data_IF_630087908342
#
_entry.id   IF_630087908342
#
_cell.length_a   1.000
_cell.length_b   1.000
_cell.length_c   1.000
_cell.angle_alpha   90.00
_cell.angle_beta   90.00
_cell.angle_gamma   90.00
#
_symmetry.space_group_name_H-M   'P 1'
#
loop_
_entity.id
_entity.type
_entity.pdbx_description
1 polymer ?
#
# COMPACT_ATOMS: atom_id res chain seq x y z
N UNK A 1 19.09 10.54 -8.05
CA UNK A 1 17.90 9.58 -8.09
C UNK A 1 18.20 8.00 -8.41
N UNK A 2 18.36 7.42 -7.57
CA UNK A 2 18.27 5.68 -8.02
C UNK A 2 16.85 5.43 -8.42
N UNK A 3 16.24 4.46 -9.32
CA UNK A 3 15.36 4.26 -9.64
C UNK A 3 15.28 2.22 -9.68
N UNK A 4 14.82 1.69 -8.83
CA UNK A 4 13.87 0.37 -9.11
C UNK A 4 13.19 0.11 -10.00
N UNK A 5 14.02 -1.03 -11.41
CA UNK A 5 13.02 -1.65 -11.98
C UNK A 5 11.92 -2.39 -11.39
N UNK A 6 10.59 -2.62 -11.14
CA UNK A 6 9.70 -3.20 -11.04
C UNK A 6 8.92 -3.92 -11.71
N UNK A 7 8.31 -5.34 -11.26
CA UNK A 7 7.89 -6.01 -12.66
C UNK A 7 6.71 -5.62 -12.70
N UNK A 8 5.73 -5.88 -13.91
CA UNK A 8 4.14 -5.42 -14.15
C UNK A 8 3.46 -6.14 -13.20
N UNK A 9 3.37 -7.07 -12.51
CA UNK A 9 2.95 -8.06 -11.47
C UNK A 9 2.93 -7.39 -10.55
N UNK A 10 4.85 -6.91 -9.73
CA UNK A 10 4.46 -6.17 -9.22
C UNK A 10 4.15 -4.75 -8.38
N UNK A 11 3.90 -3.87 -9.45
CA UNK A 11 2.98 -2.91 -9.88
C UNK A 11 1.47 -3.22 -9.58
N UNK A 12 0.73 -4.37 -10.34
CA UNK A 12 -0.83 -4.74 -9.83
C UNK A 12 -1.00 -4.73 -8.54
N UNK A 13 0.13 -5.92 -8.15
CA UNK A 13 0.11 -6.35 -6.61
C UNK A 13 0.13 -5.01 -5.78
N UNK A 14 0.93 -4.37 -5.86
CA UNK A 14 0.90 -3.18 -4.87
C UNK A 14 -0.16 -1.80 -4.91
N UNK A 15 -0.71 -1.81 -6.31
CA UNK A 15 -1.33 -1.05 -6.08
C UNK A 15 -3.17 -1.63 -5.62
N UNK A 16 -3.43 -3.27 -5.79
CA UNK A 16 -4.31 -3.80 -5.60
C UNK A 16 -3.99 -3.49 -3.46
N UNK A 17 -3.01 -4.12 -3.35
CA UNK A 17 -2.98 -3.96 -1.89
C UNK A 17 -3.16 -2.69 -1.20
N UNK A 18 -2.78 -2.03 -2.09
CA UNK A 18 -2.93 -0.61 -1.15
C UNK A 18 -4.30 -0.06 -1.21
N UNK A 19 -5.11 -0.06 -2.40
CA UNK A 19 -6.07 -0.52 -2.80
C UNK A 19 -7.39 -1.25 -1.62
N UNK A 20 -7.06 -2.56 -1.34
CA UNK A 20 -7.40 -3.10 -0.75
C UNK A 20 -7.49 -2.12 0.90
N UNK A 21 -5.97 -1.91 1.33
CA UNK A 21 -5.99 -1.06 2.37
C UNK A 21 -6.96 0.46 2.55
N UNK A 22 -7.03 1.00 1.40
CA UNK A 22 -7.90 2.25 1.73
C UNK A 22 -9.12 2.09 1.52
N UNK A 23 -9.35 0.70 0.77
CA UNK A 23 -11.08 0.74 1.16
C UNK A 23 -11.41 -0.26 2.17
N UNK A 24 -10.40 -0.84 3.00
CA UNK A 24 -10.62 -1.55 4.55
C UNK A 24 -10.82 -0.16 5.37
N UNK A 25 -9.90 1.05 5.56
CA UNK A 25 -9.66 2.07 5.96
C UNK A 25 -11.42 3.05 5.60
N UNK A 26 -11.75 2.90 4.71
CA UNK A 26 -12.89 3.29 4.27
C UNK A 26 -13.92 2.70 5.04
N UNK A 27 -14.34 1.63 4.95
CA UNK A 27 -15.34 1.17 5.61
C UNK A 27 -15.11 0.69 7.41
N UNK A 28 -14.10 1.25 8.21
CA UNK A 28 -13.71 1.13 8.77
C UNK A 28 -14.13 2.05 10.03
N UNK A 29 -14.70 3.43 9.16
CA UNK A 29 -15.09 4.56 9.51
C UNK A 29 -16.50 3.57 10.56
N UNK A 30 -17.40 2.82 10.09
CA UNK A 30 -18.26 2.32 10.30
C UNK A 30 -18.76 1.14 11.43
N UNK A 31 -17.20 0.82 11.46
CA UNK A 31 -17.09 -0.50 12.37
C UNK A 31 -15.82 -0.11 13.28
N UNK A 32 -15.29 -1.20 13.98
CA UNK A 32 -14.21 -1.08 14.97
C UNK A 32 -12.85 -1.35 14.29
N UNK A 33 -11.89 -0.16 14.40
CA UNK A 33 -10.67 -0.51 14.02
C UNK A 33 -9.72 -2.18 14.54
N UNK A 34 -10.61 -2.44 15.74
CA UNK A 34 -9.82 -4.07 15.59
C UNK A 34 -10.88 -4.88 14.92
N UNK A 35 -11.91 -4.99 14.69
CA UNK A 35 -12.27 -5.39 13.60
C UNK A 35 -11.78 -5.41 12.14
N UNK A 36 -10.83 -4.45 11.48
CA UNK A 36 -10.36 -4.14 10.90
C UNK A 36 -8.51 -5.06 11.11
N UNK A 37 -8.36 -5.34 12.24
CA UNK A 37 -7.23 -5.73 12.58
C UNK A 37 -7.17 -7.24 12.58
N UNK A 38 -8.24 -7.99 13.13
CA UNK A 38 -8.95 -9.02 12.80
C UNK A 38 -9.32 -9.88 11.81
N UNK A 39 -9.71 -9.04 10.41
CA UNK A 39 -9.52 -9.38 9.08
C UNK A 39 -8.33 -8.82 8.80
N UNK A 40 -7.13 -8.36 9.17
CA UNK A 40 -5.67 -8.78 8.63
C UNK A 40 -5.14 -9.91 9.16
N UNK A 41 -5.68 -10.60 10.13
CA UNK A 41 -5.10 -11.43 10.47
C UNK A 41 -4.34 -13.29 9.88
N UNK A 42 -5.10 -13.22 8.48
CA UNK A 42 -5.44 -14.59 8.18
C UNK A 42 -5.12 -13.55 6.69
N UNK A 43 -4.72 -12.51 6.13
CA UNK A 43 -4.60 -12.37 5.62
C UNK A 43 -3.08 -11.81 5.15
N UNK A 44 -2.40 -11.02 3.71
CA UNK A 44 -1.14 -10.39 3.41
C UNK A 44 -1.37 -9.10 4.39
N UNK A 45 -0.24 -9.49 5.71
CA UNK A 45 -0.07 -8.59 6.26
C UNK A 45 0.54 -7.20 5.85
N UNK A 46 0.87 -5.72 6.44
CA UNK A 46 1.58 -4.88 6.29
C UNK A 46 2.98 -5.29 6.26
N UNK A 47 3.42 -5.95 7.00
CA UNK A 47 4.63 -6.53 7.78
C UNK A 47 5.08 -7.62 6.47
N UNK A 48 4.36 -8.35 5.86
CA UNK A 48 4.78 -9.11 5.01
C UNK A 48 4.97 -8.30 3.71
N UNK A 49 4.19 -7.56 3.26
CA UNK A 49 4.53 -6.07 2.36
C UNK A 49 5.74 -5.40 2.96
N UNK A 50 6.09 -5.00 3.92
CA UNK A 50 7.07 -4.41 4.16
C UNK A 50 8.26 -5.37 3.97
N UNK A 51 8.50 -6.35 4.57
CA UNK A 51 9.48 -7.82 3.82
C UNK A 51 9.78 -7.97 2.78
N UNK A 52 8.97 -8.08 1.74
CA UNK A 52 8.91 -8.02 0.47
C UNK A 52 9.44 -7.14 -0.22
N UNK A 53 9.04 -5.84 0.53
CA UNK A 53 9.79 -4.43 -0.48
C UNK A 53 11.31 -4.57 0.11
N UNK A 54 11.62 -5.05 1.58
CA UNK A 54 12.78 -4.93 1.75
C UNK A 54 13.70 -5.75 1.12
N UNK A 55 13.29 -6.92 0.49
CA UNK A 55 14.45 -7.77 0.60
C UNK A 55 14.35 -7.78 -0.82
N UNK A 56 13.31 -7.33 -1.71
CA UNK A 56 13.54 -7.23 -3.43
C UNK A 56 14.48 -5.73 -3.66
N UNK A 57 13.95 -4.43 -2.60
CA UNK A 57 14.97 -3.35 -2.29
C UNK A 57 16.81 -3.70 -2.48
N UNK A 58 16.63 -4.82 -1.98
CA UNK A 58 18.32 -4.61 -1.79
C UNK A 58 18.56 -3.67 -0.46
N UNK A 59 17.55 -3.55 0.09
CA UNK A 59 17.91 -2.04 1.14
C UNK A 59 18.85 -2.86 2.70
N UNK A 60 19.86 -2.58 3.12
CA UNK A 60 20.37 -3.27 4.23
C UNK A 60 19.45 -2.64 5.45
N UNK A 61 19.68 -3.91 6.49
CA UNK A 61 18.62 -3.38 7.47
C UNK A 61 19.30 -1.94 7.87
N UNK A 62 18.52 -1.04 8.55
CA UNK A 62 19.33 0.17 8.79
C UNK A 62 18.82 1.62 7.82
N UNK A 63 18.53 1.37 7.26
CA UNK A 63 18.58 2.46 5.62
C UNK A 63 17.01 2.81 5.68
N UNK A 64 16.35 1.84 6.13
CA UNK A 64 14.68 2.53 5.76
C UNK A 64 14.35 3.79 7.34
N UNK A 65 15.00 2.92 8.38
CA UNK A 65 14.01 3.79 9.24
C UNK A 65 15.44 5.52 9.34
N UNK A 66 16.19 5.13 8.92
CA UNK A 66 17.47 6.71 8.56
C UNK A 66 16.35 6.91 7.18
N UNK A 67 15.98 6.63 6.51
CA UNK A 67 15.53 7.17 4.91
C UNK A 67 14.04 7.91 5.29
N UNK A 68 13.07 6.85 6.24
CA UNK A 68 11.99 7.59 6.75
C UNK A 68 12.25 8.38 7.67
N UNK A 69 12.90 8.94 7.92
CA UNK A 69 13.03 9.59 9.08
C UNK A 69 13.48 11.54 8.24
N UNK A 70 14.36 10.96 6.96
CA UNK A 70 14.75 11.82 6.08
C UNK A 70 13.66 12.65 5.27
N UNK A 71 12.34 11.93 5.14
CA UNK A 71 11.21 12.00 4.71
C UNK A 71 10.61 12.85 5.69
N UNK A 72 10.49 12.43 7.04
CA UNK A 72 9.36 12.89 7.56
C UNK A 72 10.23 14.38 8.21
N UNK A 73 11.40 14.50 7.98
CA UNK A 73 11.56 15.86 8.43
C UNK A 73 11.51 16.62 6.80
N UNK A 74 11.46 16.54 6.00
CA UNK A 74 10.74 16.88 4.07
C UNK A 74 9.78 17.35 4.41
N UNK A 75 8.64 16.99 5.62
CA UNK A 75 7.34 17.10 5.21
C UNK A 75 6.81 18.66 5.04
N UNK A 76 7.47 19.58 4.39
CA UNK A 76 7.40 20.76 4.18
C UNK A 76 7.15 20.81 2.84
N UNK A 77 7.79 19.64 2.26
CA UNK A 77 7.22 19.86 0.60
C UNK A 77 6.45 19.43 -0.06
N UNK A 78 5.33 20.12 -0.81
CA UNK A 78 4.13 19.59 -1.81
C UNK A 78 4.83 18.17 -2.85
N UNK A 79 4.52 17.14 -2.31
CA UNK A 79 5.59 16.36 -3.30
C UNK A 79 4.89 16.21 -4.67
N UNK A 80 5.71 16.75 -5.47
CA UNK A 80 5.43 16.96 -6.36
C UNK A 80 5.53 15.74 -7.53
N UNK A 81 4.32 14.62 -7.39
CA UNK A 81 3.89 13.00 -7.82
C UNK A 81 4.70 13.15 -9.70
N UNK A 82 5.97 13.40 -10.44
CA UNK A 82 5.87 13.39 -11.75
C UNK A 82 4.91 12.64 -12.25
N UNK A 83 4.18 12.97 -13.41
CA UNK A 83 3.08 12.17 -13.68
C UNK A 83 3.77 11.35 -15.00
N UNK A 84 4.70 11.26 -15.35
CA UNK A 84 5.36 10.80 -16.88
C UNK A 84 6.55 9.86 -16.13
N UNK A 85 5.96 8.70 -16.03
CA UNK A 85 6.41 7.24 -16.33
C UNK A 85 5.64 5.99 -16.90
N UNK A 86 5.51 5.47 -18.35
CA UNK A 86 4.80 4.21 -18.82
C UNK A 86 5.68 3.18 -18.20
N UNK A 87 6.48 3.27 -17.72
CA UNK A 87 7.44 2.09 -17.06
C UNK A 87 7.29 1.89 -15.82
N UNK A 88 7.19 0.56 -15.64
CA UNK A 88 6.97 -0.05 -13.83
C UNK A 88 8.64 0.35 -13.34
N UNK A 89 8.20 1.45 -12.87
CA UNK A 89 9.77 2.06 -12.32
C UNK A 89 9.38 2.07 -11.06
N UNK A 90 9.69 2.69 -10.01
CA UNK A 90 9.54 3.38 -8.89
C UNK A 90 11.13 3.66 -8.08
N UNK A 91 11.10 4.70 -8.23
CA UNK A 91 12.29 5.62 -7.34
C UNK A 91 12.28 4.92 -6.09
N UNK A 92 13.60 5.76 -5.31
CA UNK A 92 14.03 4.63 -4.14
C UNK A 92 12.78 5.82 -3.25
N UNK A 93 13.12 7.37 -3.35
CA UNK A 93 11.65 7.98 -2.53
C UNK A 93 10.34 7.77 -2.58
N UNK A 94 9.98 7.21 -3.78
CA UNK A 94 8.77 6.43 -3.85
C UNK A 94 8.30 5.37 -3.08
N UNK A 95 9.42 4.54 -2.79
CA UNK A 95 9.48 3.22 -2.12
C UNK A 95 9.32 3.65 -0.47
N UNK A 96 10.30 4.58 -0.61
CA UNK A 96 10.20 4.97 1.27
C UNK A 96 8.82 5.58 1.36
N UNK A 97 8.38 6.06 0.54
CA UNK A 97 6.90 6.59 0.91
C UNK A 97 5.96 5.36 0.44
N UNK A 98 6.43 4.20 0.02
CA UNK A 98 5.49 2.95 0.30
C UNK A 98 5.34 1.92 1.23
N UNK A 99 6.83 1.88 1.82
CA UNK A 99 7.17 1.35 3.01
C UNK A 99 6.91 2.15 4.29
N UNK A 100 7.05 3.77 4.61
CA UNK A 100 6.21 4.47 5.80
C UNK A 100 4.68 4.38 5.66
N UNK A 101 4.01 4.48 4.29
CA UNK A 101 2.40 4.18 4.54
C UNK A 101 2.30 3.14 4.97
N UNK A 102 3.06 1.63 4.43
CA UNK A 102 2.76 0.54 5.51
C UNK A 102 2.90 0.49 6.52
N UNK A 103 4.03 1.21 7.21
CA UNK A 103 4.10 1.32 8.75
C UNK A 103 3.33 2.22 9.51
N UNK A 104 2.70 3.45 8.92
CA UNK A 104 1.52 4.02 9.19
C UNK A 104 0.35 2.64 9.91
N UNK A 105 -0.10 2.23 8.52
CA UNK A 105 -0.82 0.78 8.26
C UNK A 105 -0.63 0.48 9.11
N UNK A 106 0.22 -0.65 9.79
CA UNK A 106 0.73 -1.26 10.64
C UNK A 106 0.42 -0.58 12.02
N UNK A 107 1.27 0.15 12.55
CA UNK A 107 0.98 1.01 13.45
C UNK A 107 -0.80 1.03 13.96
N UNK A 108 -1.63 1.77 12.77
CA UNK A 108 -2.83 2.00 13.44
C UNK A 108 -3.45 0.60 13.12
N UNK A 109 -3.30 -0.35 12.88
CA UNK A 109 -3.78 -2.22 13.04
C UNK A 109 -3.63 -2.54 14.54
N UNK A 110 -2.34 -2.15 14.87
CA UNK A 110 -1.91 -2.49 16.17
C UNK A 110 -1.68 -1.41 17.50
N UNK A 111 -2.92 -0.40 17.01
CA UNK A 111 -2.60 0.86 18.11
C UNK A 111 -3.90 0.32 19.21
N UNK A 112 -4.25 -0.40 19.30
CA UNK A 112 -5.56 -1.19 20.54
C UNK A 112 -6.44 0.14 20.02
N UNK A 113 -6.52 1.06 19.19
CA UNK A 113 -7.70 2.16 19.67
C UNK A 113 -9.04 1.51 18.56
N UNK A 114 -10.16 1.67 19.53
CA UNK A 114 -11.28 0.99 18.56
C UNK A 114 -12.05 1.95 17.37
N UNK A 115 -11.62 3.15 17.75
CA UNK A 115 -12.65 3.98 17.08
C UNK A 115 -11.52 4.64 15.80
N UNK A 116 -12.05 4.74 14.37
CA UNK A 116 -11.53 5.85 13.14
C UNK A 116 -11.25 7.13 13.67
N UNK A 117 -9.96 7.46 13.44
CA UNK A 117 -9.75 8.98 14.07
C UNK A 117 -9.09 10.15 12.61
N UNK A 118 -9.08 11.75 12.79
CA UNK A 118 -8.86 11.93 11.75
C UNK A 118 -7.60 11.72 11.32
N UNK A 119 -6.40 10.99 12.12
CA UNK A 119 -4.88 10.84 11.52
C UNK A 119 -5.28 9.17 10.51
N UNK A 120 -6.57 8.24 11.45
CA UNK A 120 -6.46 7.24 10.24
C UNK A 120 -6.89 7.63 8.88
N UNK A 121 -8.41 8.68 8.47
CA UNK A 121 -8.48 9.39 7.52
C UNK A 121 -7.38 9.84 6.67
N UNK A 122 -6.18 10.77 7.48
CA UNK A 122 -5.35 11.01 6.83
C UNK A 122 -4.12 9.99 5.89
N UNK A 123 -4.13 9.27 6.73
CA UNK A 123 -3.41 7.59 6.24
C UNK A 123 -4.00 7.75 4.86
N UNK A 124 -5.42 7.34 5.30
CA UNK A 124 -6.16 6.34 4.04
C UNK A 124 -6.23 7.83 2.82
N UNK A 125 -6.12 8.81 3.21
CA UNK A 125 -6.13 9.68 1.62
C UNK A 125 -4.70 9.74 0.98
N UNK A 126 -3.73 9.44 1.86
CA UNK A 126 -2.10 9.57 1.10
C UNK A 126 -2.03 8.14 0.86
N UNK A 127 -2.13 7.18 1.32
CA UNK A 127 -2.37 6.35 0.27
C UNK A 127 -3.33 5.86 -0.99
N UNK A 128 -4.17 6.60 -0.75
CA UNK A 128 -5.18 6.79 -1.75
C UNK A 128 -4.39 7.58 -2.86
N UNK A 129 -4.47 8.65 -2.78
CA UNK A 129 -3.13 9.74 -3.19
C UNK A 129 -2.19 8.61 -3.98
N UNK A 130 -0.87 8.20 -3.32
CA UNK A 130 -0.32 6.96 -3.65
C UNK A 130 -0.16 6.54 -4.83
N UNK A 131 -1.18 5.63 -4.78
CA UNK A 131 -1.53 4.55 -5.89
C UNK A 131 -2.53 4.96 -6.79
N UNK A 132 -3.03 5.92 -6.73
CA UNK A 132 -3.91 6.83 -8.22
C UNK A 132 -2.75 7.48 -8.56
N UNK A 133 -2.06 8.31 -7.86
CA UNK A 133 -1.68 9.08 -9.12
C UNK A 133 0.20 8.35 -9.33
N UNK A 134 0.75 7.51 -8.63
CA UNK A 134 1.88 6.52 -8.66
C UNK A 134 1.68 5.63 -9.54
N UNK A 135 0.91 4.52 -9.11
CA UNK A 135 0.53 3.36 -9.47
C UNK A 135 -0.36 3.37 -10.38
N UNK A 136 -1.61 3.66 -10.20
CA UNK A 136 -2.57 4.00 -11.94
C UNK A 136 -1.84 4.26 -12.82
N UNK A 137 -1.47 5.04 -13.18
CA UNK A 137 -0.68 5.35 -14.77
C UNK A 137 -0.04 4.26 -15.29
N UNK A 138 0.83 3.56 -14.45
CA UNK A 138 1.64 2.22 -14.48
C UNK A 138 0.85 0.82 -15.59
N UNK A 139 -0.93 0.78 -14.58
CA UNK A 139 -0.97 -0.03 -15.06
C UNK A 139 -2.15 -0.21 -16.61
N UNK A 140 -2.40 -1.02 -17.18
CA UNK A 140 -2.77 -1.70 -18.53
C UNK A 140 -4.91 -1.32 -17.88
N UNK A 141 -5.18 -0.37 -18.44
CA UNK A 141 -6.86 -0.13 -18.43
C UNK A 141 -7.73 -1.35 -17.77
N UNK A 142 -7.09 -2.58 -19.09
CA UNK A 142 -8.11 -3.61 -18.92
C UNK A 142 -7.50 -4.70 -17.44
N UNK A 143 -6.71 -4.20 -17.01
CA UNK A 143 -6.69 -5.08 -15.99
C UNK A 143 -6.90 -4.30 -14.38
N UNK A 144 -6.06 -2.59 -14.35
CA UNK A 144 -7.05 -1.97 -13.76
C UNK A 144 -8.59 -2.12 -13.45
N UNK A 145 -9.73 -2.40 -14.11
CA UNK A 145 -10.90 -2.98 -13.98
C UNK A 145 -11.05 -3.87 -13.40
N UNK A 146 -10.18 -4.88 -13.26
CA UNK A 146 -9.86 -6.42 -12.72
C UNK A 146 -9.92 -5.90 -11.10
N UNK A 147 -8.47 -4.99 -10.80
CA UNK A 147 -8.35 -4.67 -9.60
C UNK A 147 -9.05 -3.73 -8.64
N UNK A 148 -10.16 -2.84 -9.55
CA UNK A 148 -10.45 -1.91 -8.75
C UNK A 148 -11.48 -2.00 -8.00
N UNK A 149 -12.15 -3.35 -7.95
CA UNK A 149 -12.77 -4.17 -7.22
C UNK A 149 -11.93 -5.09 -6.23
N UNK A 150 -10.99 -5.20 -6.14
CA UNK A 150 -10.29 -5.90 -4.59
C UNK A 150 -11.33 -5.98 -3.48
N UNK A 151 -10.86 -7.40 -3.30
CA UNK A 151 -12.09 -7.62 -1.87
C UNK A 151 -11.31 -6.84 -0.89
N UNK A 152 -11.90 -6.39 0.14
CA UNK A 152 -11.61 -5.68 1.27
C UNK A 152 -12.13 -5.86 2.54
N UNK A 153 -11.73 -5.67 3.50
CA UNK A 153 -13.21 -5.84 4.73
C UNK A 153 -14.42 -5.11 4.79
N UNK A 154 -15.18 -5.57 5.51
CA UNK A 154 -16.45 -4.60 5.13
C UNK A 154 -16.95 -4.83 4.07
N UNK A 155 -17.03 -5.70 2.80
CA UNK A 155 -17.22 -5.69 1.96
C UNK A 155 -18.31 -6.27 1.62
N UNK A 156 -19.47 -5.74 0.84
CA UNK A 156 -20.74 -6.35 0.74
C UNK A 156 -20.38 -7.75 0.23
N UNK A 157 -20.89 -8.70 0.33
CA UNK A 157 -20.76 -10.76 -0.25
C UNK A 157 -21.15 -10.69 -1.03
N UNK A 158 -22.35 -9.74 -1.75
CA UNK A 158 -23.47 -9.30 -3.37
C UNK A 158 -22.83 -9.13 -3.93
N UNK A 159 -21.40 -8.54 -3.98
CA UNK A 159 -20.98 -7.88 -5.12
C UNK A 159 -19.57 -9.12 -5.67
N UNK A 160 -19.25 -9.38 -6.99
CA UNK A 160 -18.42 -9.61 -7.07
C UNK A 160 -17.12 -9.10 -6.78
N UNK A 161 -16.08 -9.51 -6.27
CA UNK A 161 -14.55 -9.00 -6.12
C UNK A 161 -13.55 -10.11 -6.72
N UNK A 162 -12.75 -9.35 -6.56
CA UNK A 162 -11.10 -9.84 -7.12
C UNK A 162 -10.36 -10.49 -5.31
N UNK A 163 -10.03 -11.50 -5.36
CA UNK A 163 -9.17 -11.67 -3.96
C UNK A 163 -7.82 -11.60 -4.29
N UNK A 164 -7.12 -10.58 -3.34
CA UNK A 164 -5.62 -10.40 -3.41
C UNK A 164 -4.69 -11.04 -3.59
N UNK A 165 -5.36 -12.74 -3.23
CA UNK A 165 -4.15 -13.92 -3.57
C UNK A 165 -4.14 -13.64 -5.08
N UNK A 166 -5.14 -13.38 -5.77
CA UNK A 166 -5.01 -13.95 -7.65
C UNK A 166 -3.91 -13.22 -8.34
N UNK A 167 -3.86 -11.46 -7.79
CA UNK A 167 -2.56 -10.95 -7.97
C UNK A 167 -0.97 -11.08 -7.56
N UNK A 168 -1.12 -11.69 -6.22
CA UNK A 168 -0.02 -12.31 -5.50
C UNK A 168 1.37 -12.72 -6.49
N UNK A 169 2.31 -11.38 -6.98
CA UNK A 169 3.56 -12.40 -7.70
C UNK A 169 4.10 -13.54 -7.00
N UNK A 170 4.39 -14.28 -8.33
CA UNK A 170 5.23 -16.19 -7.35
C UNK A 170 6.36 -15.83 -6.92
N UNK A 171 7.37 -14.60 -6.69
CA UNK A 171 8.35 -13.91 -6.08
C UNK A 171 7.73 -13.92 -4.64
N UNK A 172 6.52 -12.86 -4.41
CA UNK A 172 6.44 -12.85 -3.01
C UNK A 172 5.93 -14.27 -1.75
N UNK A 173 5.35 -15.51 -2.39
CA UNK A 173 5.64 -16.30 -1.57
C UNK A 173 7.32 -17.28 -1.35
N UNK A 174 8.08 -16.66 -2.06
CA UNK A 174 9.30 -16.95 -1.79
C UNK A 174 10.22 -16.37 -0.90
N UNK A 175 9.67 -15.05 -0.31
CA UNK A 175 9.97 -14.36 0.60
C UNK A 175 9.96 -14.54 1.91
#
# INVERSE_FOLDING_TARGET
MNYLEVDYKQILFFYAFLRQVDLSLDRSRWTSLKELHDYYQDRISPEQMMSYLKIRLNIPDGNFNDLTAQVENKKDGKSKFKLFAKKAVLSEEELISFHHLLELFDGCLKSGKEQYTIETEGLRVDIAKFYSLLLEPKIAKSDLKKVISIEHYGQNRLLKTKELKDVVPKDFLTT
#
